data_IF_328622170806
#
_entry.id   IF_328622170806
#
_cell.length_a   1.000
_cell.length_b   1.000
_cell.length_c   1.000
_cell.angle_alpha   90.00
_cell.angle_beta   90.00
_cell.angle_gamma   90.00
#
_symmetry.space_group_name_H-M   'P 1'
#
loop_
_entity.id
_entity.type
_entity.pdbx_description
1 polymer ?
#
# COMPACT_ATOMS: atom_id res chain seq x y z
N UNK A 1 9.29 3.05 -13.67
CA UNK A 1 10.41 3.43 -12.67
C UNK A 1 9.13 3.69 -11.58
N UNK A 2 9.54 3.52 -10.11
CA UNK A 2 8.64 3.45 -8.96
C UNK A 2 9.19 5.33 -8.26
N UNK A 3 7.95 5.41 -8.43
CA UNK A 3 8.00 6.61 -7.59
C UNK A 3 8.53 6.85 -6.10
N UNK A 4 9.58 7.54 -5.92
CA UNK A 4 10.02 7.47 -4.19
C UNK A 4 9.72 8.94 -3.53
N UNK A 5 9.31 9.15 -2.42
CA UNK A 5 9.31 10.25 -1.82
C UNK A 5 10.71 10.75 -1.52
N UNK A 6 10.66 12.32 -1.63
CA UNK A 6 11.82 13.04 -0.85
C UNK A 6 11.36 13.08 0.59
N UNK A 7 12.66 13.29 1.71
CA UNK A 7 12.16 13.31 2.98
C UNK A 7 11.81 14.40 3.60
N UNK A 8 10.30 14.06 4.09
CA UNK A 8 9.25 14.71 4.64
C UNK A 8 7.85 14.67 3.56
N UNK A 9 8.44 14.49 2.24
CA UNK A 9 7.14 14.18 1.76
C UNK A 9 5.88 13.10 1.90
N UNK A 10 4.93 13.92 1.77
CA UNK A 10 4.09 12.62 2.29
C UNK A 10 3.59 11.39 1.14
N UNK A 11 3.05 10.24 1.49
CA UNK A 11 2.93 9.03 0.48
C UNK A 11 2.01 8.65 1.30
N UNK A 12 1.44 7.28 0.41
CA UNK A 12 0.47 6.69 1.24
C UNK A 12 0.28 5.14 0.73
N UNK A 13 -0.22 4.52 1.75
CA UNK A 13 -0.10 2.65 1.71
C UNK A 13 -1.19 2.29 1.74
N UNK A 14 -1.77 0.51 1.12
CA UNK A 14 -2.79 0.52 1.41
C UNK A 14 -2.77 -0.54 2.48
N UNK A 15 -3.98 -0.48 3.02
CA UNK A 15 -4.17 -0.81 4.41
C UNK A 15 -5.51 -2.13 4.41
N UNK A 16 -5.36 -2.77 4.17
CA UNK A 16 -7.15 -3.94 3.56
C UNK A 16 -7.02 -4.17 4.62
N UNK A 17 -6.81 -4.48 6.28
CA UNK A 17 -7.48 -4.84 7.09
C UNK A 17 -8.48 -4.13 8.45
N UNK A 18 -8.52 -2.72 7.60
CA UNK A 18 -8.24 -1.63 8.93
C UNK A 18 -10.03 -1.32 8.59
N UNK A 19 -10.29 -1.52 7.32
CA UNK A 19 -12.17 -1.05 7.11
C UNK A 19 -11.67 0.30 6.01
N UNK A 20 -12.23 1.28 6.37
CA UNK A 20 -12.37 2.49 5.58
C UNK A 20 -12.10 3.69 5.70
N UNK A 21 -11.14 4.28 5.80
CA UNK A 21 -10.63 4.23 4.25
C UNK A 21 -9.25 3.17 4.62
N UNK A 22 -9.07 2.46 3.02
CA UNK A 22 -8.62 1.85 2.62
C UNK A 22 -7.02 2.05 2.55
N UNK A 23 -6.49 2.82 3.37
CA UNK A 23 -5.02 3.46 3.44
C UNK A 23 -4.47 4.18 3.97
N UNK A 24 -3.21 4.58 4.63
CA UNK A 24 -2.50 4.89 5.93
C UNK A 24 -2.03 6.13 4.87
N UNK A 25 -1.13 7.34 5.78
CA UNK A 25 -0.72 8.53 4.91
C UNK A 25 0.98 8.19 6.13
N UNK A 26 1.97 8.81 5.38
CA UNK A 26 3.06 9.30 6.71
C UNK A 26 3.83 10.17 5.51
N UNK A 27 4.92 10.36 6.36
CA UNK A 27 6.40 11.44 5.76
C UNK A 27 6.98 10.35 5.59
N UNK A 28 7.70 10.40 4.68
CA UNK A 28 8.76 9.19 4.18
C UNK A 28 10.02 10.53 4.83
N UNK A 29 10.62 9.18 5.58
CA UNK A 29 11.94 9.42 6.16
C UNK A 29 13.53 8.72 6.19
N UNK A 30 13.30 7.56 5.14
CA UNK A 30 14.21 6.84 4.95
C UNK A 30 14.75 5.79 5.74
N UNK A 31 13.91 5.35 6.65
CA UNK A 31 14.06 4.61 7.55
C UNK A 31 13.80 3.50 7.14
N UNK A 32 14.39 2.30 8.01
CA UNK A 32 14.44 0.53 7.41
C UNK A 32 12.90 0.27 7.15
N UNK A 33 12.26 0.87 8.13
CA UNK A 33 10.08 0.57 7.88
C UNK A 33 10.20 1.10 6.31
N UNK A 34 10.65 2.51 5.98
CA UNK A 34 9.99 3.43 4.80
C UNK A 34 10.63 2.64 3.70
N UNK A 35 11.72 2.40 3.83
CA UNK A 35 12.27 1.58 2.85
C UNK A 35 12.12 0.44 2.31
N UNK A 36 11.50 -0.38 3.40
CA UNK A 36 10.70 -1.44 3.36
C UNK A 36 9.84 -1.40 2.54
N UNK A 37 9.01 -0.12 2.58
CA UNK A 37 7.32 -0.52 2.16
C UNK A 37 7.75 -0.05 0.64
N UNK A 38 9.04 0.82 0.39
CA UNK A 38 9.02 1.40 -0.86
C UNK A 38 9.82 -0.10 -1.99
N UNK A 39 10.34 -1.18 -1.07
CA UNK A 39 10.81 -2.10 -1.80
C UNK A 39 9.80 -3.34 -2.24
N UNK A 40 8.80 -3.36 -1.54
CA UNK A 40 7.37 -4.06 -1.63
C UNK A 40 6.52 -3.37 -2.23
N UNK A 41 6.79 -2.03 -3.44
CA UNK A 41 6.08 -1.79 -4.31
C UNK A 41 4.74 -1.48 -4.00
N UNK A 42 4.12 -0.82 -2.32
CA UNK A 42 3.20 -0.55 -1.89
C UNK A 42 3.43 1.31 -1.29
N UNK A 43 4.34 1.79 -2.02
CA UNK A 43 4.34 3.54 -1.50
C UNK A 43 3.80 4.11 -2.77
N UNK A 44 2.83 4.79 -2.77
CA UNK A 44 1.68 5.21 -3.54
C UNK A 44 2.07 6.95 -3.28
N UNK A 45 1.72 7.96 -4.45
CA UNK A 45 1.22 8.92 -4.63
C UNK A 45 0.39 9.69 -3.81
N UNK A 46 -0.41 9.25 -3.92
CA UNK A 46 -2.29 9.55 -3.67
C UNK A 46 -2.37 8.46 -2.91
N UNK A 47 -3.14 8.98 -2.55
CA UNK A 47 -4.80 8.02 -1.80
C UNK A 47 -5.78 7.43 -2.87
N UNK A 48 -5.64 7.80 -4.28
CA UNK A 48 -6.34 7.30 -5.20
C UNK A 48 -5.93 6.19 -5.80
N UNK A 49 -4.12 6.18 -5.82
CA UNK A 49 -3.45 4.73 -6.24
C UNK A 49 -3.38 3.54 -4.69
N UNK A 50 -3.27 4.36 -3.81
CA UNK A 50 -3.66 3.32 -2.69
C UNK A 50 -4.64 2.74 -2.46
N UNK A 51 -5.97 3.12 -3.27
CA UNK A 51 -6.90 2.95 -2.86
C UNK A 51 -7.31 1.47 -4.41
N UNK A 52 -6.70 2.05 -5.10
CA UNK A 52 -7.08 0.76 -6.20
C UNK A 52 -5.67 -0.56 -5.76
N UNK A 53 -5.03 -0.16 -5.53
CA UNK A 53 -3.99 -1.01 -4.90
C UNK A 53 -4.44 -2.00 -3.81
N UNK A 54 -5.17 -0.92 -2.84
CA UNK A 54 -5.93 -2.11 -1.87
C UNK A 54 -7.03 -2.86 -2.29
N UNK A 55 -7.94 -2.24 -3.64
CA UNK A 55 -8.99 -3.21 -3.93
C UNK A 55 -8.48 -4.16 -4.53
N UNK A 56 -6.90 -4.06 -5.47
CA UNK A 56 -6.54 -4.90 -6.23
C UNK A 56 -5.92 -6.42 -5.09
N UNK A 57 -4.87 -5.72 -4.07
CA UNK A 57 -4.57 -6.64 -2.89
C UNK A 57 -5.88 -8.00 -2.63
N UNK A 58 -7.48 -6.99 -2.40
CA UNK A 58 -8.36 -7.81 -1.61
C UNK A 58 -8.97 -8.92 -2.78
N UNK A 59 -8.99 -8.69 -4.10
CA UNK A 59 -9.20 -9.45 -5.37
C UNK A 59 -8.54 -10.48 -5.03
N UNK A 60 -6.76 -10.23 -4.77
CA UNK A 60 -6.27 -11.43 -5.38
C UNK A 60 -6.49 -12.46 -3.64
N UNK A 61 -6.59 -12.08 -3.13
CA UNK A 61 -6.91 -12.78 -1.19
C UNK A 61 -8.04 -12.95 -0.99
N UNK A 62 -9.12 -12.66 -1.88
CA UNK A 62 -10.20 -13.53 -2.16
C UNK A 62 -10.48 -14.78 -2.99
N UNK A 63 -9.21 -14.77 -4.42
CA UNK A 63 -9.08 -15.82 -5.29
C UNK A 63 -8.08 -16.53 -4.67
N UNK A 64 -7.35 -16.09 -3.99
CA UNK A 64 -6.73 -17.27 -3.30
C UNK A 64 -7.16 -18.13 -1.86
N UNK A 65 -7.94 -17.75 -1.39
CA UNK A 65 -8.57 -18.14 -0.25
C UNK A 65 -10.23 -18.97 -1.20
N UNK A 66 -10.64 -19.04 -2.06
CA UNK A 66 -11.95 -19.33 -2.34
C UNK A 66 -11.12 -20.84 -3.71
N UNK A 67 -9.50 -20.34 -4.10
CA UNK A 67 -9.23 -21.57 -4.71
C UNK A 67 -8.47 -22.57 -3.76
N UNK A 68 -8.29 -22.25 -2.29
CA UNK A 68 -8.06 -23.29 -1.10
C UNK A 68 -9.60 -23.76 -0.46
N UNK A 69 -10.64 -23.50 -1.01
CA UNK A 69 -11.76 -24.68 -0.44
C UNK A 69 -12.47 -23.47 0.96
N UNK A 70 -11.36 -22.74 1.08
CA UNK A 70 -12.04 -22.25 2.54
C UNK A 70 -12.42 -20.62 2.44
#
# INVERSE_FOLDING_TARGET
MKWKPEIGEGYFIPDIHRGYPPWEDFAWNDSIRHMARYESGIVCRNAGEALKLAEKMLAVAREYMEAKGG
#
